data_IF_754540427334
#
_entry.id   IF_754540427334
#
_cell.length_a   1.000
_cell.length_b   1.000
_cell.length_c   1.000
_cell.angle_alpha   90.00
_cell.angle_beta   90.00
_cell.angle_gamma   90.00
#
_symmetry.space_group_name_H-M   'P 1'
#
loop_
_entity.id
_entity.type
_entity.pdbx_description
1 polymer ?
#
# COMPACT_ATOMS: atom_id res chain seq x y z
N UNK A 1 20.26 -3.32 -21.36
CA UNK A 1 19.55 -2.31 -20.25
C UNK A 1 19.58 -2.84 -18.75
N UNK A 2 20.53 -2.57 -18.03
CA UNK A 2 20.75 -2.68 -16.59
C UNK A 2 19.79 -1.99 -15.57
N UNK A 3 18.92 -2.86 -15.41
CA UNK A 3 18.17 -2.32 -13.84
C UNK A 3 18.37 -2.80 -12.41
N UNK A 4 18.58 -1.47 -11.91
CA UNK A 4 18.32 -2.17 -10.60
C UNK A 4 16.82 -1.60 -10.02
N UNK A 5 16.62 -2.53 -8.95
CA UNK A 5 14.97 -2.55 -8.09
C UNK A 5 15.00 -2.36 -6.80
N UNK A 6 14.62 -1.70 -6.37
CA UNK A 6 14.43 -1.16 -4.97
C UNK A 6 12.62 -1.45 -4.24
N UNK A 7 12.53 -2.50 -3.88
CA UNK A 7 11.99 -2.65 -3.14
C UNK A 7 11.42 -3.36 -1.64
N UNK A 8 10.13 -3.86 -1.15
CA UNK A 8 10.19 -4.62 0.51
C UNK A 8 9.20 -5.09 -0.15
N UNK A 9 7.56 -4.85 0.17
CA UNK A 9 6.68 -6.10 0.27
C UNK A 9 6.58 -6.95 -0.97
N UNK A 10 5.13 -7.24 -1.18
CA UNK A 10 4.53 -8.45 -2.08
C UNK A 10 3.99 -7.81 -3.12
N UNK A 11 3.52 -6.17 -2.84
CA UNK A 11 3.10 -5.48 -4.28
C UNK A 11 4.45 -5.27 -5.10
N UNK A 12 5.64 -4.76 -4.52
CA UNK A 12 6.68 -4.75 -5.20
C UNK A 12 7.42 -5.99 -5.66
N UNK A 13 7.61 -6.82 -4.87
CA UNK A 13 7.61 -8.77 -5.92
C UNK A 13 7.05 -8.83 -7.05
N UNK A 14 5.85 -9.10 -6.70
CA UNK A 14 5.13 -8.91 -8.42
C UNK A 14 5.69 -8.19 -9.21
N UNK A 15 6.17 -6.68 -8.90
CA UNK A 15 7.14 -5.71 -10.34
C UNK A 15 8.03 -6.58 -10.43
N UNK A 16 9.21 -6.79 -9.42
CA UNK A 16 10.28 -7.33 -9.74
C UNK A 16 9.91 -8.93 -10.75
N UNK A 17 9.27 -9.34 -10.22
CA UNK A 17 9.05 -11.13 -10.71
C UNK A 17 8.62 -10.81 -11.98
N UNK A 18 7.80 -9.75 -13.07
CA UNK A 18 7.65 -9.22 -14.10
C UNK A 18 8.95 -8.52 -15.04
N UNK A 19 9.39 -8.02 -14.49
CA UNK A 19 11.01 -7.18 -14.76
C UNK A 19 12.04 -8.47 -15.27
N UNK A 20 12.43 -9.55 -14.43
CA UNK A 20 12.73 -10.59 -14.01
C UNK A 20 12.27 -11.76 -15.52
N UNK A 21 11.12 -12.07 -15.71
CA UNK A 21 10.64 -12.93 -16.67
C UNK A 21 10.81 -12.06 -17.98
N UNK A 22 10.22 -10.32 -18.11
CA UNK A 22 10.82 -9.86 -19.68
C UNK A 22 12.33 -9.81 -19.99
N UNK A 23 13.05 -9.89 -19.35
CA UNK A 23 14.74 -9.60 -19.36
C UNK A 23 15.28 -10.09 -20.53
N UNK A 24 15.10 -12.02 -20.51
CA UNK A 24 15.71 -12.45 -21.71
C UNK A 24 15.18 -12.27 -23.40
N UNK A 25 14.16 -11.64 -22.95
CA UNK A 25 13.48 -11.23 -24.55
C UNK A 25 14.01 -10.11 -24.87
N UNK A 26 14.01 -8.86 -23.36
CA UNK A 26 14.29 -7.85 -23.93
C UNK A 26 15.55 -7.19 -23.67
N UNK A 27 16.79 -8.27 -23.75
CA UNK A 27 17.91 -8.17 -23.66
C UNK A 27 18.19 -6.65 -22.29
N UNK A 28 17.47 -6.96 -21.24
CA UNK A 28 17.49 -6.68 -19.89
C UNK A 28 18.14 -7.52 -18.95
N UNK A 29 19.29 -7.01 -17.93
CA UNK A 29 19.44 -7.58 -16.78
C UNK A 29 19.39 -7.03 -15.09
N UNK A 30 18.98 -7.55 -14.38
CA UNK A 30 18.89 -7.35 -12.68
C UNK A 30 20.08 -7.26 -12.32
N UNK A 31 20.93 -6.53 -11.84
CA UNK A 31 22.09 -6.91 -11.72
C UNK A 31 21.87 -6.92 -10.19
N UNK A 32 21.13 -5.64 -9.60
CA UNK A 32 21.31 -5.33 -8.25
C UNK A 32 19.52 -5.23 -7.44
N UNK A 33 19.71 -5.92 -6.33
CA UNK A 33 18.31 -5.35 -5.76
C UNK A 33 18.54 -5.13 -4.24
N UNK A 34 17.65 -3.55 -3.76
CA UNK A 34 17.92 -3.07 -2.61
C UNK A 34 16.43 -3.61 -2.06
N UNK A 35 16.54 -3.68 -0.84
CA UNK A 35 15.02 -3.78 -0.20
C UNK A 35 15.74 -3.86 1.46
N UNK A 36 14.47 -3.61 2.14
CA UNK A 36 14.46 -3.07 3.72
C UNK A 36 15.54 -4.45 4.14
N UNK A 37 16.03 -4.12 5.26
CA UNK A 37 16.59 -5.92 6.08
C UNK A 37 15.40 -6.43 6.58
N UNK A 38 16.05 -7.57 7.07
CA UNK A 38 14.84 -8.37 7.68
C UNK A 38 14.42 -8.07 9.35
N UNK A 39 13.07 -8.99 9.16
CA UNK A 39 12.38 -8.47 10.06
C UNK A 39 11.64 -9.47 11.52
N UNK A 40 11.40 -9.26 12.39
CA UNK A 40 10.89 -10.29 13.26
C UNK A 40 9.33 -10.35 12.46
N UNK A 41 9.06 -11.66 12.11
CA UNK A 41 7.43 -11.95 11.63
C UNK A 41 7.08 -13.40 12.58
N UNK A 42 6.04 -13.29 11.98
CA UNK A 42 4.79 -15.06 12.39
C UNK A 42 5.16 -15.25 14.25
N UNK A 43 4.72 -16.23 14.47
CA UNK A 43 4.67 -16.88 15.93
C UNK A 43 6.39 -17.45 16.21
N UNK A 44 6.99 -16.79 17.07
CA UNK A 44 8.62 -17.06 17.52
C UNK A 44 9.25 -15.97 17.09
N UNK A 45 8.42 -14.96 16.22
CA UNK A 45 9.52 -13.58 15.72
C UNK A 45 10.99 -14.01 15.40
N UNK A 46 10.65 -15.20 14.26
CA UNK A 46 12.01 -15.15 13.77
C UNK A 46 11.94 -14.22 12.45
N UNK A 47 13.55 -14.05 12.23
CA UNK A 47 13.92 -12.63 11.19
C UNK A 47 13.39 -13.76 9.63
N UNK A 48 12.67 -12.90 9.36
CA UNK A 48 12.15 -13.35 8.13
C UNK A 48 12.55 -12.58 6.46
N UNK A 49 13.06 -12.90 5.56
CA UNK A 49 12.87 -11.92 4.35
C UNK A 49 11.82 -11.50 4.19
N UNK A 50 12.45 -9.50 3.37
CA UNK A 50 11.36 -9.70 2.63
C UNK A 50 11.06 -10.19 1.21
N UNK A 51 9.63 -9.89 0.83
CA UNK A 51 9.23 -10.56 0.05
C UNK A 51 9.99 -10.71 -1.36
N UNK A 52 10.45 -9.49 -1.78
CA UNK A 52 11.71 -8.69 -2.51
C UNK A 52 13.01 -9.14 -2.66
N UNK A 53 13.55 -9.30 -1.07
CA UNK A 53 14.74 -9.87 -1.21
C UNK A 53 14.87 -11.33 -1.57
N UNK A 54 13.88 -12.58 -0.59
CA UNK A 54 13.32 -13.80 -1.07
C UNK A 54 13.10 -14.12 -2.79
N UNK A 55 12.75 -13.31 -3.49
CA UNK A 55 12.37 -13.44 -4.76
C UNK A 55 13.76 -12.95 -5.41
N UNK A 56 14.50 -12.27 -5.38
CA UNK A 56 15.88 -11.73 -5.53
C UNK A 56 16.72 -12.96 -5.49
N UNK A 57 16.90 -13.21 -4.09
CA UNK A 57 18.02 -14.56 -3.87
C UNK A 57 17.39 -15.89 -4.68
N UNK A 58 16.23 -16.50 -4.86
CA UNK A 58 15.13 -17.57 -5.70
C UNK A 58 15.71 -17.58 -7.19
N UNK A 59 16.16 -16.22 -7.43
CA UNK A 59 16.93 -16.12 -9.10
C UNK A 59 18.30 -15.80 -9.13
N UNK A 60 19.25 -15.86 -8.17
CA UNK A 60 20.60 -15.60 -7.53
C UNK A 60 21.18 -14.11 -7.93
N UNK A 61 19.77 -13.67 -7.77
CA UNK A 61 20.47 -11.32 -8.11
C UNK A 61 20.90 -11.27 -6.57
N UNK A 62 21.99 -10.46 -6.88
CA UNK A 62 22.23 -9.80 -5.86
C UNK A 62 21.49 -8.90 -4.97
N UNK A 63 21.89 -9.06 -3.37
CA UNK A 63 20.68 -8.50 -2.56
C UNK A 63 21.30 -7.55 -1.64
N UNK A 64 21.22 -6.04 -1.84
CA UNK A 64 21.61 -5.61 -0.33
C UNK A 64 20.86 -5.05 -0.21
N UNK A 65 20.79 -4.62 1.69
CA UNK A 65 19.75 -4.21 2.57
C UNK A 65 19.91 -3.36 3.74
N UNK A 66 20.34 -2.58 3.42
CA UNK A 66 20.68 -1.20 4.06
C UNK A 66 19.76 -0.65 4.73
N UNK A 67 19.66 -0.27 6.45
CA UNK A 67 18.63 -0.05 7.31
C UNK A 67 18.57 1.99 6.32
N UNK A 68 19.56 2.38 5.81
CA UNK A 68 18.86 3.65 5.42
C UNK A 68 19.96 3.76 4.50
N UNK A 69 19.64 4.85 2.90
CA UNK A 69 20.66 5.25 2.10
C UNK A 69 21.33 6.51 2.44
N UNK A 70 20.64 7.14 3.75
CA UNK A 70 21.56 8.66 3.85
C UNK A 70 22.88 8.23 4.40
N UNK A 71 23.57 8.47 3.82
CA UNK A 71 25.12 8.50 4.91
C UNK A 71 25.42 9.32 5.56
N UNK A 72 24.77 9.84 5.59
CA UNK A 72 24.75 11.09 7.09
C UNK A 72 24.42 10.16 8.27
N UNK A 73 22.81 9.22 7.86
CA UNK A 73 22.46 8.61 9.02
C UNK A 73 22.95 6.72 9.05
N UNK A 74 23.38 6.61 7.82
CA UNK A 74 23.75 5.04 8.25
C UNK A 74 25.11 4.93 7.87
N UNK A 75 25.87 5.84 7.72
CA UNK A 75 27.66 5.38 7.64
C UNK A 75 28.04 4.92 6.67
N UNK A 76 28.85 4.07 7.01
CA UNK A 76 29.60 3.07 6.28
C UNK A 76 28.67 1.59 5.55
N UNK A 77 27.24 1.48 5.70
CA UNK A 77 26.51 0.73 5.49
C UNK A 77 25.94 1.34 4.53
N UNK A 78 25.70 2.64 4.62
CA UNK A 78 24.54 3.57 3.57
C UNK A 78 26.05 3.85 2.31
N UNK A 79 27.01 4.19 2.63
CA UNK A 79 27.90 4.20 1.60
C UNK A 79 28.53 2.73 0.85
N UNK A 80 28.47 1.81 1.67
CA UNK A 80 28.73 0.45 1.16
C UNK A 80 27.28 0.06 -0.58
N UNK A 81 26.13 0.08 0.58
CA UNK A 81 25.07 0.18 -0.82
C UNK A 81 25.19 0.86 -1.74
N UNK A 82 25.41 2.23 -1.88
CA UNK A 82 25.55 3.34 -2.57
C UNK A 82 26.61 2.75 -3.67
N UNK A 83 27.89 2.73 -2.79
CA UNK A 83 29.30 1.90 -4.12
C UNK A 83 28.65 0.78 -4.45
N UNK A 84 27.68 -0.07 -4.45
CA UNK A 84 27.42 -1.53 -5.01
C UNK A 84 26.74 -1.29 -6.07
N UNK A 85 25.66 -0.07 -5.73
CA UNK A 85 25.00 0.30 -6.39
C UNK A 85 25.42 0.97 -7.90
N UNK A 86 26.43 1.98 -7.99
CA UNK A 86 27.14 2.40 -8.86
C UNK A 86 28.52 1.68 -9.29
N UNK A 87 28.93 0.62 -8.55
CA UNK A 87 29.06 -0.52 -9.76
C UNK A 87 28.80 -1.56 -10.01
N UNK A 88 27.44 -1.51 -10.21
CA UNK A 88 26.78 -2.55 -11.47
C UNK A 88 26.58 -1.50 -12.50
N UNK A 89 26.79 -0.49 -12.31
CA UNK A 89 26.79 1.19 -13.53
C UNK A 89 24.90 0.64 -14.04
N UNK A 90 24.14 1.03 -13.23
CA UNK A 90 23.01 0.96 -13.44
C UNK A 90 22.34 2.06 -14.84
N UNK A 91 21.87 1.12 -15.97
CA UNK A 91 20.89 2.67 -16.20
C UNK A 91 19.32 3.49 -16.04
N UNK A 92 18.75 2.50 -15.17
CA UNK A 92 17.57 2.78 -14.93
C UNK A 92 17.40 2.10 -13.12
N UNK A 93 16.77 2.82 -12.24
CA UNK A 93 16.81 2.02 -11.03
C UNK A 93 14.80 2.11 -11.06
N UNK A 94 14.40 1.17 -11.00
CA UNK A 94 12.82 1.07 -10.39
C UNK A 94 12.45 0.91 -9.05
N UNK A 95 11.61 1.61 -8.43
CA UNK A 95 10.89 1.67 -7.05
C UNK A 95 9.89 1.17 -6.90
N UNK A 96 9.49 0.35 -6.25
CA UNK A 96 8.28 0.24 -5.87
C UNK A 96 7.83 -0.22 -4.31
N UNK A 97 7.30 0.66 -3.51
CA UNK A 97 7.06 0.60 -2.05
C UNK A 97 7.93 0.16 -1.22
N UNK A 98 9.60 0.90 -1.36
CA UNK A 98 10.70 0.52 -1.04
C UNK A 98 10.53 0.73 0.21
N UNK A 99 9.94 2.28 1.07
CA UNK A 99 9.66 2.15 2.25
C UNK A 99 11.09 2.77 2.59
N UNK A 100 12.36 3.58 2.37
CA UNK A 100 13.48 4.35 2.42
C UNK A 100 13.23 5.52 1.64
N UNK A 101 13.47 6.85 2.32
CA UNK A 101 14.12 8.03 1.16
C UNK A 101 15.32 7.48 0.58
N UNK A 102 15.41 8.14 -0.46
CA UNK A 102 16.59 8.08 -1.88
C UNK A 102 16.78 9.58 -1.56
N UNK A 103 17.93 9.59 -1.52
CA UNK A 103 18.82 10.79 -1.48
C UNK A 103 19.40 10.95 -3.00
N UNK A 104 19.44 12.23 -3.51
CA UNK A 104 19.56 13.26 -4.35
C UNK A 104 21.23 11.78 -5.21
N UNK A 105 22.27 11.58 -4.75
CA UNK A 105 23.29 10.69 -5.03
C UNK A 105 22.46 9.76 -5.65
N UNK A 106 21.69 8.74 -4.69
CA UNK A 106 20.52 7.45 -5.41
C UNK A 106 19.88 7.37 -6.63
N UNK A 107 19.57 8.31 -6.62
CA UNK A 107 18.33 8.99 -8.11
C UNK A 107 19.14 9.22 -9.18
N UNK A 108 20.36 10.52 -9.02
CA UNK A 108 21.49 10.20 -9.53
C UNK A 108 22.18 9.28 -10.35
N UNK A 109 22.55 7.83 -9.42
CA UNK A 109 23.36 7.05 -9.81
C UNK A 109 23.12 6.51 -11.49
N UNK A 110 21.91 5.88 -11.39
CA UNK A 110 21.71 5.41 -12.46
C UNK A 110 22.31 6.39 -13.87
N UNK A 111 23.16 5.79 -14.94
CA UNK A 111 23.23 6.49 -16.62
C UNK A 111 21.91 7.36 -16.92
N UNK A 112 20.72 7.28 -16.68
CA UNK A 112 19.38 7.52 -17.50
C UNK A 112 19.48 6.90 -19.03
N UNK A 113 18.03 6.74 -19.19
CA UNK A 113 17.33 6.42 -20.27
C UNK A 113 17.00 7.45 -21.11
N UNK A 114 18.17 8.08 -22.27
CA UNK A 114 17.37 8.76 -23.22
C UNK A 114 16.06 9.10 -23.80
N UNK A 115 15.58 10.60 -23.82
CA UNK A 115 14.39 10.07 -24.65
C UNK A 115 14.27 11.02 -25.51
N UNK A 116 13.08 11.22 -26.69
CA UNK A 116 13.49 12.24 -27.74
C UNK A 116 13.44 13.52 -27.61
N UNK A 117 12.08 13.92 -26.25
CA UNK A 117 12.73 15.77 -25.97
C UNK A 117 13.67 15.96 -25.02
N UNK A 118 15.19 15.40 -25.06
CA UNK A 118 15.63 15.18 -24.32
C UNK A 118 15.99 14.52 -22.90
N UNK A 119 15.35 14.82 -22.18
CA UNK A 119 15.20 13.98 -21.21
C UNK A 119 15.57 13.33 -20.58
N UNK A 120 16.21 12.41 -19.79
CA UNK A 120 16.79 11.42 -19.12
C UNK A 120 16.12 10.98 -17.83
N UNK A 121 15.25 9.39 -18.14
CA UNK A 121 14.87 8.70 -16.58
C UNK A 121 15.49 8.10 -16.15
N UNK A 122 15.61 8.22 -14.72
CA UNK A 122 16.87 7.97 -14.29
C UNK A 122 16.49 7.02 -12.82
N UNK A 123 15.24 7.41 -12.77
CA UNK A 123 14.78 6.80 -11.59
C UNK A 123 13.27 6.65 -11.44
N UNK A 124 12.57 5.89 -12.02
CA UNK A 124 11.17 5.19 -11.96
C UNK A 124 10.52 4.58 -10.87
N UNK A 125 9.08 5.59 -10.34
CA UNK A 125 8.48 4.62 -8.80
C UNK A 125 7.18 4.20 -9.43
N UNK A 126 6.35 3.28 -9.39
CA UNK A 126 5.36 2.70 -9.12
C UNK A 126 4.39 3.26 -8.16
N UNK A 127 4.15 4.21 -8.48
CA UNK A 127 2.80 4.62 -7.14
C UNK A 127 1.70 4.34 -7.50
N UNK A 128 1.00 3.41 -6.45
CA UNK A 128 0.10 3.10 -6.01
C UNK A 128 -1.31 4.23 -6.09
N UNK A 129 -1.79 4.88 -7.13
CA UNK A 129 -2.14 6.22 -7.33
C UNK A 129 -2.97 6.82 -8.70
N UNK A 130 -3.64 7.36 -9.14
CA UNK A 130 -3.58 8.13 -10.36
C UNK A 130 -2.96 10.01 -9.40
N UNK A 131 -2.10 9.94 -9.99
CA UNK A 131 -1.37 10.92 -9.45
C UNK A 131 -2.14 12.29 -10.55
N UNK A 132 -2.42 13.71 -9.63
CA UNK A 132 -1.62 13.72 -8.47
C UNK A 132 -2.03 13.64 -7.05
N UNK A 133 -3.30 12.83 -7.68
CA UNK A 133 -4.43 12.17 -5.61
C UNK A 133 -3.53 11.61 -5.31
N UNK A 134 -3.09 11.44 -3.84
CA UNK A 134 -2.76 10.62 -3.07
C UNK A 134 -1.18 9.98 -2.72
N UNK A 135 -0.40 11.39 -3.61
CA UNK A 135 1.03 11.42 -2.76
C UNK A 135 1.39 10.75 -1.19
N UNK A 136 2.05 10.33 -1.35
CA UNK A 136 2.94 9.66 0.28
C UNK A 136 2.22 8.31 0.31
N UNK A 137 2.48 7.85 1.47
CA UNK A 137 2.93 6.24 2.01
C UNK A 137 1.56 5.19 1.93
N UNK A 138 0.08 5.40 2.16
CA UNK A 138 -0.78 4.79 1.72
C UNK A 138 -2.19 5.08 0.93
N UNK A 139 -1.73 5.56 -0.29
CA UNK A 139 -2.51 5.36 -1.33
C UNK A 139 -3.89 4.87 -1.39
N UNK A 140 -3.70 3.53 -1.39
CA UNK A 140 -4.81 2.16 -1.58
C UNK A 140 -5.54 2.62 -0.74
N UNK A 141 -4.96 2.57 0.59
CA UNK A 141 -6.00 2.67 1.72
C UNK A 141 -6.98 4.05 1.76
N UNK A 142 -5.96 5.42 1.86
CA UNK A 142 -6.61 6.56 1.57
C UNK A 142 -8.24 7.00 0.66
N UNK A 143 -7.62 6.13 -0.55
CA UNK A 143 -8.43 5.89 -1.84
C UNK A 143 -9.65 5.37 -1.55
N UNK A 144 -9.71 4.22 -0.70
CA UNK A 144 -11.05 3.64 -0.24
C UNK A 144 -11.68 4.22 1.16
N UNK A 145 -10.51 4.71 2.01
CA UNK A 145 -11.21 5.56 3.15
C UNK A 145 -12.51 6.80 2.24
N UNK A 146 -11.97 7.24 1.55
CA UNK A 146 -12.66 8.82 0.92
C UNK A 146 -13.60 8.16 -0.01
N UNK A 147 -13.30 6.95 -0.60
CA UNK A 147 -14.79 6.31 -1.14
C UNK A 147 -14.75 6.88 -2.31
N UNK A 148 -13.75 6.99 -2.72
CA UNK A 148 -12.86 6.89 -4.24
C UNK A 148 -13.70 5.79 -5.08
N UNK A 149 -14.48 6.44 -6.31
CA UNK A 149 -14.80 4.99 -7.38
C UNK A 149 -13.92 4.39 -8.15
N UNK A 150 -12.49 5.02 -8.22
CA UNK A 150 -11.64 4.49 -9.09
C UNK A 150 -10.36 4.90 -8.43
N UNK A 151 -8.97 4.19 -8.57
CA UNK A 151 -7.61 4.41 -8.29
C UNK A 151 -6.95 3.88 -9.77
N UNK A 152 -5.57 3.59 -9.16
CA UNK A 152 -4.78 2.89 -10.24
C UNK A 152 -3.34 2.76 -9.88
N UNK A 153 -2.35 2.55 -11.12
CA UNK A 153 -1.05 3.03 -11.06
C UNK A 153 -0.91 4.43 -11.60
N UNK A 154 0.54 4.85 -11.56
CA UNK A 154 1.02 5.86 -11.98
C UNK A 154 2.54 5.49 -11.87
N UNK A 155 3.21 4.92 -13.02
CA UNK A 155 4.59 4.93 -13.34
C UNK A 155 5.15 6.85 -13.37
N UNK A 156 6.39 6.68 -12.71
CA UNK A 156 6.40 8.73 -12.11
C UNK A 156 8.30 8.44 -12.55
N UNK A 157 8.66 9.52 -13.05
CA UNK A 157 9.80 10.03 -12.39
C UNK A 157 10.00 10.30 -10.85
N UNK A 158 11.03 9.67 -10.55
CA UNK A 158 11.65 10.60 -9.18
C UNK A 158 12.37 11.28 -8.66
N UNK A 159 12.24 12.83 -8.36
CA UNK A 159 12.35 13.57 -7.95
C UNK A 159 12.92 14.12 -6.14
N UNK A 160 13.34 15.08 -5.34
CA UNK A 160 13.52 15.12 -4.98
C UNK A 160 12.16 15.87 -3.74
N UNK A 161 11.36 14.97 -3.94
CA UNK A 161 10.00 15.31 -3.02
C UNK A 161 8.71 13.85 -3.17
N UNK A 162 7.34 14.09 -2.22
CA UNK A 162 6.68 13.07 -1.84
C UNK A 162 6.44 13.24 -3.13
N UNK A 163 6.71 12.12 -3.94
CA UNK A 163 5.79 11.92 -5.59
C UNK A 163 4.74 12.84 -6.41
N UNK A 164 6.19 13.92 -6.71
CA UNK A 164 6.09 15.15 -7.25
C UNK A 164 6.10 15.34 -8.45
N UNK A 165 7.31 14.55 -8.84
CA UNK A 165 7.79 14.27 -10.59
C UNK A 165 7.19 14.06 -11.15
N UNK A 166 7.38 13.98 -12.75
CA UNK A 166 6.77 14.17 -13.56
C UNK A 166 5.95 12.57 -14.13
N UNK A 167 4.71 12.42 -14.15
CA UNK A 167 3.68 11.16 -14.91
C UNK A 167 4.47 11.03 -16.17
N UNK A 168 4.79 9.48 -16.45
CA UNK A 168 5.14 8.85 -17.43
C UNK A 168 4.15 8.25 -17.91
N UNK A 169 3.27 7.29 -17.05
CA UNK A 169 2.28 6.36 -17.79
C UNK A 169 1.73 5.80 -16.51
N UNK A 170 -0.05 5.90 -16.62
CA UNK A 170 -1.12 5.71 -15.94
C UNK A 170 -1.84 5.08 -16.67
N UNK A 171 -2.46 3.73 -15.80
CA UNK A 171 -3.75 2.92 -15.82
C UNK A 171 -4.74 2.87 -14.29
N UNK A 172 -5.99 3.42 -14.76
CA UNK A 172 -6.77 3.38 -13.80
C UNK A 172 -7.33 1.99 -13.54
N UNK A 173 -8.19 1.95 -12.21
CA UNK A 173 -8.66 0.44 -12.17
C UNK A 173 -9.93 1.21 -11.10
N UNK A 174 -10.97 0.54 -11.33
CA UNK A 174 -12.22 0.74 -10.63
C UNK A 174 -12.07 0.43 -9.13
N UNK A 175 -12.78 0.74 -7.99
CA UNK A 175 -13.00 -0.10 -7.00
C UNK A 175 -14.31 -0.33 -6.81
N UNK A 176 -13.93 -2.03 -6.31
CA UNK A 176 -15.38 -2.48 -6.12
C UNK A 176 -16.12 -2.21 -4.49
N UNK A 177 -16.91 -2.80 -4.67
CA UNK A 177 -18.14 -2.34 -3.23
C UNK A 177 -17.94 -2.90 -1.91
N UNK A 178 -16.65 -4.14 -2.64
CA UNK A 178 -16.38 -5.24 -1.53
C UNK A 178 -14.95 -5.55 -1.39
N UNK A 179 -13.87 -4.41 -2.32
CA UNK A 179 -12.71 -4.10 -2.00
C UNK A 179 -12.18 -3.47 -0.28
N UNK A 180 -11.02 -4.64 -0.37
CA UNK A 180 -10.41 -4.20 0.84
C UNK A 180 -9.22 -3.82 0.71
N UNK A 181 -8.53 -2.98 1.23
CA UNK A 181 -6.56 -2.46 0.72
C UNK A 181 -6.01 -4.08 0.55
N UNK A 182 -6.64 -4.93 1.21
CA UNK A 182 -5.42 -6.37 1.05
C UNK A 182 -5.82 -6.62 -1.12
N UNK A 183 -7.39 -6.75 -1.18
CA UNK A 183 -7.67 -6.91 -2.29
C UNK A 183 -7.05 -6.05 -3.54
N UNK A 184 -6.98 -4.78 -3.22
CA UNK A 184 -7.22 -4.19 -3.83
C UNK A 184 -5.62 -3.48 -4.38
N UNK A 185 -4.81 -3.92 -3.63
CA UNK A 185 -3.81 -3.93 -3.50
C UNK A 185 -2.61 -5.63 -3.90
N UNK A 186 -3.72 -6.32 -4.25
CA UNK A 186 -3.16 -7.62 -4.94
C UNK A 186 -3.31 -7.28 -6.57
N UNK A 187 -4.42 -6.45 -7.02
CA UNK A 187 -4.91 -6.05 -8.18
C UNK A 187 -4.16 -4.98 -8.21
N UNK A 188 -3.85 -4.00 -7.74
CA UNK A 188 -2.53 -2.76 -8.20
C UNK A 188 -1.41 -3.38 -8.24
N UNK A 189 -0.92 -4.45 -7.63
CA UNK A 189 0.46 -5.38 -7.96
C UNK A 189 0.76 -5.95 -9.01
N UNK A 190 -0.34 -6.68 -9.91
CA UNK A 190 -0.28 -6.93 -11.15
C UNK A 190 -0.35 -5.91 -12.11
N UNK A 191 -1.21 -4.96 -11.67
CA UNK A 191 -1.04 -3.88 -12.86
C UNK A 191 -0.36 -2.90 -13.16
N UNK A 192 0.84 -2.74 -11.89
CA UNK A 192 1.90 -2.42 -11.16
C UNK A 192 3.07 -2.62 -12.38
N UNK A 193 3.04 -4.09 -12.55
CA UNK A 193 4.04 -5.01 -13.12
C UNK A 193 3.56 -4.96 -15.00
N UNK A 194 2.68 -4.88 -14.84
CA UNK A 194 2.05 -4.70 -16.47
C UNK A 194 2.70 -3.33 -17.11
N UNK A 195 2.66 -2.49 -16.00
CA UNK A 195 2.72 -0.78 -16.27
C UNK A 195 4.02 -1.04 -16.54
N UNK A 196 5.22 -1.14 -15.49
CA UNK A 196 6.98 -1.03 -15.51
C UNK A 196 7.25 -1.67 -16.71
N UNK A 197 6.95 -2.46 -17.05
CA UNK A 197 7.21 -3.36 -17.89
C UNK A 197 7.18 -2.47 -19.61
N UNK A 198 5.92 -2.19 -19.50
CA UNK A 198 5.54 -0.94 -20.25
C UNK A 198 6.33 0.08 -20.80
N UNK A 199 6.51 1.02 -19.51
CA UNK A 199 7.12 1.88 -19.32
C UNK A 199 8.63 1.96 -19.37
N UNK A 200 9.37 1.00 -19.24
CA UNK A 200 10.71 0.58 -19.57
C UNK A 200 10.98 0.16 -21.02
N UNK A 201 9.90 -0.41 -21.85
CA UNK A 201 9.91 -1.14 -23.47
C UNK A 201 10.21 0.16 -24.05
N UNK A 202 8.90 1.61 -23.95
CA UNK A 202 9.07 2.60 -24.10
C UNK A 202 10.20 3.48 -23.61
N UNK A 203 10.51 3.88 -22.73
CA UNK A 203 11.76 4.41 -22.01
C UNK A 203 12.89 3.94 -23.14
N UNK A 204 13.18 2.85 -23.58
CA UNK A 204 14.41 2.24 -23.98
C UNK A 204 14.31 2.54 -25.67
N UNK A 205 13.11 2.87 -25.64
CA UNK A 205 12.59 3.63 -27.10
C UNK A 205 13.13 4.58 -27.63
N UNK A 206 12.80 5.37 -26.57
CA UNK A 206 13.05 6.65 -26.46
C UNK A 206 11.88 7.86 -26.67
N UNK A 207 10.67 6.86 -26.07
CA UNK A 207 9.46 7.56 -26.66
C UNK A 207 8.30 7.98 -25.49
N UNK A 208 9.14 7.49 -24.36
CA UNK A 208 8.60 7.81 -23.17
C UNK A 208 8.67 9.16 -22.29
N UNK A 209 8.05 10.07 -22.77
CA UNK A 209 7.90 11.72 -22.33
C UNK A 209 7.07 11.65 -20.67
N UNK A 210 7.06 12.55 -19.78
CA UNK A 210 7.08 13.10 -18.81
C UNK A 210 6.17 14.22 -18.80
N UNK A 211 4.90 13.53 -18.03
CA UNK A 211 3.93 15.16 -17.75
C UNK A 211 4.23 15.52 -16.82
N UNK A 212 4.53 16.90 -16.45
CA UNK A 212 4.75 17.53 -15.11
C UNK A 212 3.81 17.11 -14.48
N UNK A 213 3.63 17.12 -12.97
CA UNK A 213 2.07 17.19 -11.81
C UNK A 213 2.03 18.57 -11.96
N UNK A 214 1.12 18.84 -11.41
CA UNK A 214 0.48 20.58 -11.13
C UNK A 214 1.04 20.37 -9.39
N UNK A 215 1.82 21.29 -8.87
CA UNK A 215 2.36 22.24 -7.50
C UNK A 215 1.50 21.78 -6.53
N UNK A 216 0.13 22.12 -6.56
CA UNK A 216 -0.81 22.66 -5.68
C UNK A 216 -2.41 22.41 -6.16
N UNK A 217 -3.61 22.91 -5.82
CA UNK A 217 -5.18 22.36 -6.32
C UNK A 217 -5.49 21.44 -5.74
N UNK A 218 -6.66 21.16 -6.08
CA UNK A 218 -7.81 20.89 -5.75
C UNK A 218 -7.57 19.08 -6.27
N UNK A 219 -6.13 18.76 -7.19
CA UNK A 219 -6.29 17.47 -7.67
C UNK A 219 -4.94 16.83 -6.48
N UNK A 220 -4.57 18.19 -5.55
CA UNK A 220 -3.17 16.85 -5.09
C UNK A 220 -3.79 16.63 -3.46
N UNK A 221 -3.51 16.05 -3.11
CA UNK A 221 -4.04 15.20 -2.04
C UNK A 221 -2.59 14.56 -1.54
N UNK A 222 -2.92 14.19 -0.04
CA UNK A 222 -1.86 13.44 0.34
C UNK A 222 -2.23 12.08 0.87
N UNK A 223 -1.69 10.77 0.98
CA UNK A 223 -1.72 9.63 1.36
C UNK A 223 -0.82 9.76 2.64
N UNK A 224 -1.17 9.89 3.57
CA UNK A 224 -0.05 10.05 4.95
C UNK A 224 0.10 8.24 5.34
N UNK A 225 0.98 7.88 6.32
CA UNK A 225 1.17 6.64 6.61
C UNK A 225 -0.18 6.48 7.53
N UNK A 226 -0.58 5.21 7.71
CA UNK A 226 -1.53 4.70 8.57
C UNK A 226 -0.95 4.65 9.99
N UNK A 227 -1.86 4.74 10.68
CA UNK A 227 -1.57 4.92 12.31
C UNK A 227 -2.26 4.05 13.31
N UNK A 228 -1.64 3.55 13.83
CA UNK A 228 -2.75 2.16 14.70
C UNK A 228 -3.95 2.85 15.42
N UNK A 229 -3.75 4.00 15.86
CA UNK A 229 -5.23 4.69 16.45
C UNK A 229 -6.19 4.90 15.49
N UNK A 230 -5.95 5.10 14.08
CA UNK A 230 -6.88 5.50 12.89
C UNK A 230 -8.58 4.18 13.07
N UNK A 231 -7.29 3.06 13.17
CA UNK A 231 -8.60 1.77 13.54
C UNK A 231 -9.64 1.94 14.46
N UNK A 232 -9.68 3.05 15.27
CA UNK A 232 -10.56 3.12 16.28
C UNK A 232 -11.90 3.51 15.72
N UNK A 233 -13.11 2.48 15.79
CA UNK A 233 -14.22 3.32 15.13
C UNK A 233 -15.30 4.24 15.70
N UNK A 234 -15.10 5.73 15.65
CA UNK A 234 -16.08 6.66 16.29
C UNK A 234 -17.62 6.48 15.38
N UNK A 235 -18.77 5.66 16.48
CA UNK A 235 -19.92 5.31 15.97
C UNK A 235 -20.98 6.67 15.71
N UNK A 236 -20.43 7.39 15.97
CA UNK A 236 -20.98 8.89 15.91
C UNK A 236 -21.11 9.21 14.61
N UNK A 237 -19.95 9.17 13.97
CA UNK A 237 -20.01 8.56 12.43
C UNK A 237 -21.43 8.21 11.15
N UNK A 238 -21.18 8.55 10.19
CA UNK A 238 -22.44 7.74 8.87
C UNK A 238 -21.41 6.38 8.87
N UNK A 239 -22.78 5.43 8.93
CA UNK A 239 -23.07 4.00 8.17
C UNK A 239 -21.51 3.66 7.88
N UNK A 240 -21.82 4.62 6.57
CA UNK A 240 -21.05 4.45 4.85
C UNK A 240 -19.91 4.71 5.12
N UNK A 241 -19.86 5.54 5.97
CA UNK A 241 -17.90 5.85 6.37
C UNK A 241 -17.49 4.84 7.16
N UNK A 242 -18.19 4.75 8.11
CA UNK A 242 -17.30 3.22 9.10
C UNK A 242 -17.20 2.23 8.09
N UNK A 243 -18.16 2.09 7.32
CA UNK A 243 -17.82 0.75 6.06
C UNK A 243 -17.23 0.68 5.21
N UNK A 244 -16.37 2.12 4.58
CA UNK A 244 -15.37 2.24 4.11
C UNK A 244 -14.40 2.51 4.93
N UNK A 245 -14.30 2.62 6.35
CA UNK A 245 -12.82 2.45 7.44
C UNK A 245 -12.18 1.13 7.88
N UNK A 246 -13.41 0.56 7.75
CA UNK A 246 -13.47 -0.68 7.87
C UNK A 246 -12.88 -1.70 6.58
N UNK A 247 -13.15 -1.60 5.26
CA UNK A 247 -12.39 -1.90 4.24
C UNK A 247 -11.49 -1.59 3.90
N UNK A 248 -10.90 -0.02 4.29
CA UNK A 248 -9.73 0.69 4.56
C UNK A 248 -8.59 0.25 5.46
N UNK A 249 -8.88 -0.38 6.15
CA UNK A 249 -7.94 -0.83 7.05
C UNK A 249 -7.86 -2.06 7.72
N UNK A 250 -8.42 -3.15 6.41
CA UNK A 250 -8.12 -4.22 6.28
C UNK A 250 -7.28 -4.46 5.28
N UNK A 251 -5.31 -5.25 5.43
CA UNK A 251 -5.67 -5.64 6.83
C UNK A 251 -4.72 -5.08 7.79
N UNK A 252 -4.48 -4.00 8.37
CA UNK A 252 -3.59 -2.42 8.79
C UNK A 252 -4.51 -1.63 8.62
N UNK A 253 -4.92 -0.45 9.74
CA UNK A 253 -5.16 -1.00 11.32
C UNK A 253 -5.57 -2.24 11.67
N UNK A 254 -6.92 -2.55 10.89
CA UNK A 254 -7.54 -2.95 11.32
C UNK A 254 -9.00 -2.40 12.41
N UNK A 255 -9.81 -2.22 11.47
CA UNK A 255 -11.11 -1.47 12.46
C UNK A 255 -11.23 -2.02 14.06
N UNK A 256 -11.75 -1.26 14.98
CA UNK A 256 -11.82 -1.93 16.50
C UNK A 256 -12.93 -0.89 17.04
N UNK A 257 -13.24 -1.70 17.60
CA UNK A 257 -14.42 -0.85 19.13
C UNK A 257 -14.06 -1.37 20.02
N UNK A 258 -14.34 -0.90 21.01
CA UNK A 258 -14.09 -1.27 22.47
C UNK A 258 -15.52 -1.96 22.83
N UNK A 259 -15.00 -3.54 23.41
CA UNK A 259 -16.13 -4.41 24.03
C UNK A 259 -15.98 -4.89 25.06
N UNK A 260 -16.61 -4.48 26.12
CA UNK A 260 -16.05 -5.43 27.88
C UNK A 260 -14.95 -5.31 28.26
N UNK A 261 -14.42 -4.53 27.81
CA UNK A 261 -12.96 -4.08 28.30
C UNK A 261 -11.69 -4.67 27.43
N UNK A 262 -12.22 -5.00 26.33
CA UNK A 262 -10.98 -5.27 25.10
C UNK A 262 -11.55 -4.90 23.34
N UNK A 263 -10.55 -4.86 22.95
CA UNK A 263 -10.69 -4.36 21.52
C UNK A 263 -11.39 -5.67 20.81
N UNK A 264 -13.21 -5.21 20.50
CA UNK A 264 -13.25 -6.14 19.23
C UNK A 264 -12.85 -5.51 18.18
N UNK A 265 -12.38 -6.68 17.00
CA UNK A 265 -11.49 -6.24 15.80
C UNK A 265 -12.72 -6.10 15.16
N UNK A 266 -13.13 -5.39 13.77
CA UNK A 266 -14.34 -5.62 12.68
C UNK A 266 -13.71 -5.61 11.41
N UNK A 267 -13.85 -6.78 11.03
CA UNK A 267 -12.85 -7.17 9.63
C UNK A 267 -13.60 -6.63 8.34
N UNK A 268 -15.06 -7.19 8.66
CA UNK A 268 -16.18 -6.99 7.33
C UNK A 268 -17.29 -6.14 7.86
N UNK A 269 -17.83 -5.33 7.24
CA UNK A 269 -18.81 -4.13 7.66
C UNK A 269 -19.67 -3.71 6.54
N UNK A 270 -21.52 -3.89 6.91
CA UNK A 270 -21.80 -3.13 5.41
C UNK A 270 -22.86 -1.87 6.13
N UNK A 271 -23.04 -1.10 5.32
CA UNK A 271 -23.78 0.31 5.93
C UNK A 271 -25.20 -0.32 5.27
N UNK A 272 -26.37 -0.10 6.27
CA UNK A 272 -27.09 -0.48 6.07
C UNK A 272 -28.37 1.47 6.39
N UNK A 273 -28.90 1.83 5.04
CA UNK A 273 -29.70 3.13 4.69
C UNK A 273 -31.14 3.05 5.49
N UNK A 274 -31.03 2.70 7.05
CA UNK A 274 -31.80 2.51 7.93
C UNK A 274 -31.85 3.50 9.34
N UNK A 275 -32.82 3.99 9.27
CA UNK A 275 -32.61 5.24 10.02
C UNK A 275 -33.37 4.20 12.00
N UNK A 276 -32.56 4.98 12.95
CA UNK A 276 -32.45 4.44 14.44
C UNK A 276 -32.91 5.56 15.32
N UNK A 277 -33.80 5.42 16.32
CA UNK A 277 -33.97 6.23 17.16
C UNK A 277 -32.65 6.27 18.48
N UNK A 278 -31.86 5.09 18.16
CA UNK A 278 -30.77 4.56 19.12
C UNK A 278 -29.25 5.07 19.77
N UNK A 279 -29.49 5.39 20.37
CA UNK A 279 -27.82 6.17 20.58
C UNK A 279 -26.69 5.57 19.77
N UNK A 280 -25.50 6.28 19.28
CA UNK A 280 -24.76 5.64 18.89
C UNK A 280 -23.62 4.66 19.37
N UNK A 281 -23.13 3.30 18.40
CA UNK A 281 -22.96 2.22 19.22
C UNK A 281 -23.81 1.21 19.88
N UNK A 282 -24.82 1.39 20.01
CA UNK A 282 -25.74 0.57 20.65
C UNK A 282 -26.16 -0.78 19.63
N UNK A 283 -26.16 -1.71 20.10
CA UNK A 283 -26.17 -3.01 19.41
C UNK A 283 -28.28 -3.09 19.65
N UNK A 284 -28.44 -3.04 17.93
CA UNK A 284 -29.64 -3.02 17.80
C UNK A 284 -30.50 -4.57 17.55
N UNK A 285 -29.19 -5.58 16.84
CA UNK A 285 -29.63 -6.86 16.76
C UNK A 285 -29.04 -7.59 16.41
N UNK A 286 -28.10 -9.00 16.78
CA UNK A 286 -27.82 -10.06 16.78
C UNK A 286 -27.94 -11.33 16.38
N UNK A 287 -27.34 -11.61 14.93
CA UNK A 287 -28.30 -13.07 14.41
C UNK A 287 -26.89 -13.54 13.63
N UNK A 288 -27.61 -14.50 13.09
CA UNK A 288 -26.70 -15.64 12.16
C UNK A 288 -26.24 -14.88 10.70
N UNK A 289 -26.63 -13.38 10.13
CA UNK A 289 -26.31 -12.15 9.19
C UNK A 289 -25.29 -11.30 9.90
N UNK A 290 -25.06 -10.88 11.41
CA UNK A 290 -24.80 -10.07 11.45
C UNK A 290 -24.84 -9.58 12.68
N UNK A 291 -24.29 -7.99 12.99
CA UNK A 291 -24.57 -7.99 14.18
C UNK A 291 -24.77 -6.00 13.77
N UNK A 292 -26.06 -5.70 14.33
CA UNK A 292 -26.86 -4.65 13.59
C UNK A 292 -26.38 -3.27 14.71
N UNK A 293 -25.99 -2.63 14.31
CA UNK A 293 -25.20 -1.43 15.51
C UNK A 293 -25.44 -0.19 14.91
N UNK A 294 -26.14 0.80 16.03
CA UNK A 294 -26.43 2.03 15.31
C UNK A 294 -25.49 3.23 15.81
N UNK A 295 -25.58 3.80 14.53
CA UNK A 295 -24.44 4.92 14.35
C UNK A 295 -25.00 6.27 14.36
N UNK A 296 -24.37 7.27 14.11
CA UNK A 296 -24.79 8.78 13.72
C UNK A 296 -25.76 9.28 12.85
N UNK A 297 -25.72 8.11 11.60
CA UNK A 297 -26.93 7.94 10.67
C UNK A 297 -26.54 6.82 9.44
N UNK A 298 -27.56 6.33 9.79
CA UNK A 298 -27.55 4.87 9.43
C UNK A 298 -27.56 3.44 10.48
N UNK A 299 -27.25 1.95 10.46
CA UNK A 299 -26.98 1.26 10.55
C UNK A 299 -25.67 0.80 10.22
N UNK A 300 -24.64 0.18 11.53
CA UNK A 300 -23.49 -0.57 10.75
C UNK A 300 -23.46 -2.19 10.70
N UNK A 301 -23.87 -2.87 9.89
CA UNK A 301 -23.65 -4.38 10.11
C UNK A 301 -22.50 -5.17 10.34
N UNK A 302 -22.14 -5.39 11.10
CA UNK A 302 -20.89 -6.08 11.58
C UNK A 302 -21.15 -7.76 11.07
N UNK A 303 -20.03 -8.10 10.07
CA UNK A 303 -20.17 -9.66 9.79
C UNK A 303 -19.32 -10.18 9.64
N UNK A 304 -17.85 -9.72 10.07
CA UNK A 304 -17.02 -10.45 10.41
C UNK A 304 -16.30 -9.72 11.77
N UNK A 305 -16.21 -10.78 12.87
CA UNK A 305 -15.36 -10.30 13.91
C UNK A 305 -14.37 -11.12 14.24
N UNK A 306 -13.42 -10.43 15.37
CA UNK A 306 -11.97 -11.36 15.93
C UNK A 306 -12.18 -10.53 17.32
N UNK A 307 -11.94 -11.26 18.99
CA UNK A 307 -11.84 -11.00 20.03
C UNK A 307 -10.36 -10.94 19.83
N UNK A 308 -9.72 -10.38 21.07
CA UNK A 308 -8.37 -10.40 21.20
C UNK A 308 -8.00 -11.68 21.61
N UNK A 309 -6.88 -12.09 20.80
CA UNK A 309 -6.24 -13.38 20.93
C UNK A 309 -6.71 -14.16 20.17
N UNK A 310 -8.35 -13.96 19.98
CA UNK A 310 -9.11 -14.93 19.02
C UNK A 310 -8.60 -15.02 17.35
N UNK A 311 -9.74 -16.15 17.20
CA UNK A 311 -9.80 -16.17 15.56
C UNK A 311 -10.38 -15.03 14.59
N UNK A 312 -10.81 -14.61 13.77
CA UNK A 312 -11.15 -13.76 12.56
C UNK A 312 -12.43 -14.76 12.17
N UNK A 313 -13.77 -14.79 12.61
CA UNK A 313 -14.88 -15.68 12.41
C UNK A 313 -15.80 -14.93 11.84
N UNK A 314 -16.72 -15.53 10.92
CA UNK A 314 -18.00 -14.86 10.56
C UNK A 314 -19.16 -14.76 11.69
N UNK A 315 -20.06 -13.05 11.70
CA UNK A 315 -21.29 -13.02 13.11
C UNK A 315 -21.33 -14.48 13.50
N UNK A 316 -22.05 -15.47 12.39
CA UNK A 316 -22.67 -16.37 13.30
C UNK A 316 -21.98 -17.37 14.05
N UNK A 317 -20.42 -17.69 13.74
CA UNK A 317 -19.45 -18.52 14.37
C UNK A 317 -19.12 -17.42 15.70
N UNK A 318 -18.58 -16.38 15.23
CA UNK A 318 -18.54 -15.85 16.65
C UNK A 318 -19.40 -15.51 17.62
N UNK A 319 -20.72 -15.13 17.35
CA UNK A 319 -22.55 -15.26 18.21
C UNK A 319 -22.17 -16.71 19.04
N UNK A 320 -21.71 -17.96 18.26
CA UNK A 320 -22.40 -18.97 19.15
C UNK A 320 -21.02 -19.28 20.86
N UNK A 321 -20.28 -18.22 20.45
CA UNK A 321 -19.54 -18.46 21.75
C UNK A 321 -18.78 -16.89 22.29
N UNK A 322 -19.95 -15.81 21.65
CA UNK A 322 -20.02 -14.76 22.13
C UNK A 322 -21.27 -13.59 22.00
N UNK A 323 -21.57 -13.96 23.31
CA UNK A 323 -23.02 -13.44 22.93
C UNK A 323 -23.28 -11.63 23.02
N UNK A 324 -23.52 -10.89 21.76
CA UNK A 324 -23.77 -9.60 21.56
C UNK A 324 -25.15 -9.81 21.76
N UNK A 325 -26.04 -8.53 22.96
CA UNK A 325 -27.55 -8.48 22.75
C UNK A 325 -27.66 -7.35 22.68
N UNK A 326 -29.08 -7.52 22.39
CA UNK A 326 -29.79 -5.96 22.08
C UNK A 326 -29.74 -5.06 23.40
N UNK A 327 -29.50 -3.93 23.05
CA UNK A 327 -29.18 -2.99 24.11
C UNK A 327 -27.60 -3.12 24.62
N UNK A 328 -26.65 -3.98 24.13
CA UNK A 328 -25.58 -2.92 24.70
C UNK A 328 -24.36 -2.47 24.09
N UNK A 329 -24.02 -1.77 24.20
CA UNK A 329 -23.52 -0.52 23.55
C UNK A 329 -21.85 -0.85 23.45
N UNK A 330 -21.26 -1.09 22.14
CA UNK A 330 -19.88 -1.21 21.77
C UNK A 330 -19.46 0.63 22.20
N UNK A 331 -18.26 0.62 23.24
CA UNK A 331 -18.20 1.83 23.98
C UNK A 331 -17.34 2.84 23.27
N UNK A 332 -17.17 4.01 23.71
CA UNK A 332 -16.01 4.91 23.31
C UNK A 332 -14.84 4.04 23.16
N UNK A 333 -13.32 4.92 22.95
CA UNK A 333 -12.09 4.60 23.28
C UNK A 333 -12.50 5.70 24.46
N UNK A 334 -11.46 5.33 25.52
CA UNK A 334 -10.64 6.35 26.56
C UNK A 334 -9.63 7.30 25.75
#
# INVERSE_FOLDING_TARGET
MRIVFAGTPEFAARALAALIAAAPAQGWSVPLVLSQPDRPAGRGLRLMPTPVKALAQAHGIEVATPPTLSVKRGGAAAEAAQAQLRAVRPDVLVVAAYGLILPQAVLDAPAGLPQDDGARLTALNIHASLLPRWRGAAPIARALEAGDAATGITIMQMEAGLDTGPMLLARSAAIDADDTTARLTARLAELGAELIVAALHAAAAGRLRGRPQPADGPSVTYAHKLAKDEGRLDFTQPAARLARQVRAFDPFPVASAPWRGEALRIWRAQALDQATAAAPGTVLQADANGVRVATGHGILLLQELQRAGGRRLAARDFLAGNALVPGERLGAWD
#
